data_IF_712147645195
#
_entry.id   IF_712147645195
#
_cell.length_a   1.000
_cell.length_b   1.000
_cell.length_c   1.000
_cell.angle_alpha   90.00
_cell.angle_beta   90.00
_cell.angle_gamma   90.00
#
_symmetry.space_group_name_H-M   'P 1'
#
loop_
_entity.id
_entity.type
_entity.pdbx_description
1 polymer ?
#
# COMPACT_ATOMS: atom_id res chain seq x y z
N UNK A 1 -8.12 -2.53 -1.20
CA UNK A 1 -7.16 -1.31 -1.92
C UNK A 1 -6.76 -2.20 -3.18
N UNK A 2 -6.62 -1.33 -4.24
CA UNK A 2 -6.38 -0.93 -6.02
C UNK A 2 -5.10 -0.09 -6.51
N UNK A 3 -4.06 -0.33 -6.45
CA UNK A 3 -3.04 0.82 -6.73
C UNK A 3 -3.12 0.56 -8.98
N UNK A 4 -3.23 1.23 -9.48
CA UNK A 4 -3.51 1.59 -10.77
C UNK A 4 -2.22 2.48 -11.21
N UNK A 5 -1.80 2.35 -12.34
CA UNK A 5 -0.78 3.20 -13.30
C UNK A 5 -0.32 2.88 -14.81
N UNK A 6 -0.05 3.96 -15.48
CA UNK A 6 0.18 3.22 -17.27
C UNK A 6 1.87 3.49 -17.24
N UNK A 7 2.60 4.47 -16.18
CA UNK A 7 3.94 4.83 -16.35
C UNK A 7 4.93 3.43 -16.75
N UNK A 8 6.02 3.44 -17.39
CA UNK A 8 6.97 2.51 -17.39
C UNK A 8 7.65 2.51 -15.79
N UNK A 9 7.11 2.38 -14.65
CA UNK A 9 7.73 2.60 -13.84
C UNK A 9 7.25 1.33 -12.95
N UNK A 10 7.93 0.45 -11.76
CA UNK A 10 7.57 -0.25 -10.59
C UNK A 10 7.29 0.06 -9.48
N UNK A 11 5.95 0.36 -9.09
CA UNK A 11 5.22 0.02 -8.14
C UNK A 11 4.29 -0.39 -7.41
N UNK A 12 4.79 -0.61 -6.47
CA UNK A 12 4.39 -1.92 -5.04
C UNK A 12 3.73 -1.35 -4.13
N UNK A 13 2.36 -1.99 -4.11
CA UNK A 13 1.70 -2.47 -2.55
C UNK A 13 2.10 -2.93 -1.74
N UNK A 14 2.66 -2.34 -0.58
CA UNK A 14 2.38 -2.46 0.67
C UNK A 14 1.48 -2.58 1.89
N UNK A 15 1.17 -3.21 2.89
CA UNK A 15 0.22 -3.41 4.00
C UNK A 15 1.40 -3.66 4.99
N UNK A 16 1.73 -2.92 6.14
CA UNK A 16 2.30 -3.31 7.26
C UNK A 16 0.84 -3.10 8.42
N UNK A 17 1.15 -4.24 9.09
CA UNK A 17 -0.14 -4.46 9.99
C UNK A 17 0.45 -5.02 11.70
N UNK A 18 -0.62 -5.02 12.41
CA UNK A 18 -0.35 -5.81 13.54
C UNK A 18 -1.82 -6.40 13.97
N UNK A 19 -1.57 -7.49 14.40
CA UNK A 19 -2.75 -8.41 15.23
C UNK A 19 -2.91 -8.17 16.47
N UNK A 20 -4.88 -8.16 16.56
CA UNK A 20 -5.19 -7.74 17.97
C UNK A 20 -4.25 -8.92 19.33
N UNK A 21 -3.59 -10.21 18.36
CA UNK A 21 -2.73 -10.78 19.63
C UNK A 21 -1.02 -10.42 19.63
N UNK A 22 -0.90 -8.88 18.93
CA UNK A 22 0.47 -8.23 19.59
C UNK A 22 0.95 -8.81 18.18
N UNK A 23 0.93 -9.33 17.29
CA UNK A 23 1.94 -9.81 15.80
C UNK A 23 1.89 -8.94 15.15
N UNK A 24 3.15 -8.60 14.54
CA UNK A 24 3.29 -7.48 13.45
C UNK A 24 3.96 -8.35 12.38
N UNK A 25 3.85 -7.47 11.65
CA UNK A 25 4.17 -8.35 10.16
C UNK A 25 4.03 -7.14 8.62
N UNK A 26 3.96 -7.41 7.60
CA UNK A 26 4.46 -6.94 6.01
C UNK A 26 3.80 -7.88 5.37
N UNK A 27 3.04 -7.12 4.00
CA UNK A 27 2.24 -7.73 2.56
C UNK A 27 3.31 -6.58 1.74
N UNK A 28 3.88 -8.07 0.89
CA UNK A 28 4.64 -7.20 -0.15
C UNK A 28 4.57 -8.21 -1.37
N UNK A 29 5.35 -7.77 -2.58
CA UNK A 29 5.70 -8.60 -3.90
C UNK A 29 6.25 -10.46 -3.39
N UNK A 30 6.97 -10.29 -2.11
CA UNK A 30 8.07 -11.42 -1.99
C UNK A 30 6.74 -12.09 -0.48
N UNK A 31 5.92 -11.19 0.03
CA UNK A 31 5.29 -11.59 1.47
C UNK A 31 3.90 -11.91 1.20
N UNK A 32 3.22 -12.14 -0.22
CA UNK A 32 2.07 -11.98 -0.58
C UNK A 32 0.80 -11.98 0.52
N UNK A 33 1.06 -12.85 1.37
CA UNK A 33 -0.15 -13.37 2.49
C UNK A 33 -1.35 -14.37 1.99
N UNK A 34 -2.37 -14.59 2.71
CA UNK A 34 -3.30 -15.35 1.94
C UNK A 34 -4.84 -15.20 2.88
N UNK A 35 -5.91 -15.20 1.95
CA UNK A 35 -7.24 -15.13 2.33
C UNK A 35 -7.51 -16.13 3.97
N UNK A 36 -7.07 -17.15 4.06
CA UNK A 36 -7.65 -18.20 4.68
C UNK A 36 -6.88 -18.63 5.93
N UNK A 37 -5.50 -17.80 6.14
CA UNK A 37 -5.11 -18.07 7.24
C UNK A 37 -4.33 -16.51 7.57
N UNK A 38 -3.76 -16.44 8.60
CA UNK A 38 -3.18 -15.08 9.52
C UNK A 38 -2.06 -14.54 8.77
N UNK A 39 -2.48 -13.36 7.74
CA UNK A 39 -2.89 -12.36 8.33
C UNK A 39 -4.07 -12.03 8.17
N UNK A 40 -4.73 -12.53 7.03
CA UNK A 40 -5.82 -12.90 6.39
C UNK A 40 -5.91 -11.43 4.88
N UNK A 41 -5.01 -10.99 5.02
CA UNK A 41 -4.58 -10.31 4.10
C UNK A 41 -3.82 -10.81 2.82
N UNK A 42 -4.02 -10.16 1.52
CA UNK A 42 -3.74 -10.92 0.32
C UNK A 42 -3.39 -9.95 -0.72
N UNK A 43 -1.79 -9.76 -1.17
CA UNK A 43 -1.70 -8.92 -2.57
C UNK A 43 -1.93 -10.46 -3.59
N UNK A 44 -2.54 -9.70 -4.90
CA UNK A 44 -2.89 -11.12 -5.97
C UNK A 44 -1.20 -10.74 -6.59
N UNK A 45 -0.44 -9.62 -7.25
CA UNK A 45 0.32 -9.80 -8.56
C UNK A 45 1.44 -8.38 -7.86
N UNK A 46 2.34 -8.82 -8.38
CA UNK A 46 3.58 -8.05 -8.71
C UNK A 46 3.37 -7.51 -9.91
N UNK A 47 3.13 -6.11 -10.27
CA UNK A 47 2.93 -5.69 -11.75
C UNK A 47 3.57 -4.80 -12.23
N UNK A 48 4.48 -4.19 -11.33
CA UNK A 48 5.67 -3.40 -11.63
C UNK A 48 7.11 -3.98 -12.21
N UNK A 49 7.10 -5.44 -11.90
CA UNK A 49 8.05 -6.50 -12.77
C UNK A 49 8.53 -6.18 -14.29
N UNK A 50 9.41 -5.32 -14.16
CA UNK A 50 10.05 -4.80 -15.68
C UNK A 50 10.16 -4.14 -16.12
N UNK A 51 9.47 -3.12 -15.30
CA UNK A 51 8.86 -1.70 -15.43
C UNK A 51 7.87 -1.25 -17.00
N UNK A 52 7.29 -2.43 -17.16
CA UNK A 52 6.58 -1.75 -18.43
C UNK A 52 5.35 -0.89 -18.34
N UNK A 53 4.83 0.10 -19.31
CA UNK A 53 3.94 0.44 -19.32
C UNK A 53 2.62 -0.39 -19.34
N UNK A 54 1.89 0.29 -19.51
CA UNK A 54 0.55 0.03 -19.31
C UNK A 54 -0.39 -0.43 -19.05
N UNK A 55 -1.35 -0.44 -18.97
CA UNK A 55 -2.60 -0.97 -17.69
C UNK A 55 -1.96 -1.37 -16.83
N UNK A 56 -0.76 -1.19 -15.32
CA UNK A 56 -0.87 -2.02 -14.55
C UNK A 56 -1.85 -1.78 -13.33
N UNK A 57 -1.72 -3.20 -12.50
CA UNK A 57 -2.94 -3.01 -11.37
C UNK A 57 -2.79 -4.31 -10.33
N UNK A 58 -2.09 -3.60 -9.23
CA UNK A 58 -2.34 -4.41 -8.04
C UNK A 58 -3.39 -4.43 -6.80
N UNK A 59 -4.00 -5.29 -6.41
CA UNK A 59 -5.04 -5.64 -5.50
C UNK A 59 -4.75 -6.06 -4.22
N UNK A 60 -5.20 -5.63 -3.03
CA UNK A 60 -4.46 -6.24 -1.56
C UNK A 60 -6.21 -5.98 -0.67
N UNK A 61 -6.20 -6.77 -0.90
CA UNK A 61 -7.63 -7.48 -0.18
C UNK A 61 -7.42 -8.17 1.35
N UNK A 62 -8.33 -8.07 1.95
CA UNK A 62 -8.57 -8.33 3.49
C UNK A 62 -9.74 -8.89 3.80
N UNK A 63 -10.03 -10.26 4.29
CA UNK A 63 -11.03 -10.94 4.84
C UNK A 63 -11.57 -11.00 6.48
N UNK A 64 -10.75 -10.60 7.46
CA UNK A 64 -11.19 -10.81 8.00
C UNK A 64 -10.41 -9.71 9.47
N UNK A 65 -10.93 -8.32 8.95
CA UNK A 65 -10.59 -7.10 9.58
C UNK A 65 -10.49 -7.19 11.52
N UNK A 66 -11.32 -8.23 11.91
CA UNK A 66 -11.72 -8.42 13.17
C UNK A 66 -10.34 -9.03 13.97
N UNK A 67 -9.79 -9.22 13.07
CA UNK A 67 -8.80 -10.25 13.72
C UNK A 67 -7.43 -8.86 13.66
N UNK A 68 -7.23 -8.21 13.23
CA UNK A 68 -6.37 -7.39 12.83
C UNK A 68 -6.41 -6.13 14.06
N UNK A 69 -5.16 -5.41 13.96
CA UNK A 69 -5.80 -4.27 15.59
C UNK A 69 -5.53 -2.80 14.29
N UNK A 70 -4.82 -3.25 13.16
CA UNK A 70 -4.05 -1.67 12.70
C UNK A 70 -3.70 -2.30 11.31
N UNK A 71 -3.85 -1.61 10.41
CA UNK A 71 -3.02 -1.66 8.49
C UNK A 71 -2.58 -0.56 8.61
N UNK A 72 -1.40 -0.22 8.21
CA UNK A 72 -0.90 1.27 7.03
C UNK A 72 -0.69 0.17 6.01
N UNK A 73 -1.39 1.14 5.07
CA UNK A 73 -1.49 0.81 3.19
C UNK A 73 -0.31 2.26 2.79
N UNK A 74 0.54 1.58 2.11
CA UNK A 74 1.38 2.26 1.74
C UNK A 74 2.10 1.45 0.15
N UNK A 75 2.16 2.75 -1.13
CA UNK A 75 2.28 2.50 -2.13
C UNK A 75 4.43 2.63 -2.29
N UNK A 76 5.34 2.01 -2.53
CA UNK A 76 6.40 2.48 -3.12
C UNK A 76 6.80 2.31 -4.31
N UNK A 77 7.96 3.05 -5.13
CA UNK A 77 8.55 2.94 -6.60
C UNK A 77 9.57 2.23 -5.72
N UNK A 78 9.51 1.30 -6.54
CA UNK A 78 10.82 -0.36 -6.38
C UNK A 78 11.89 0.16 -7.10
N UNK A 79 12.95 0.18 -6.74
CA UNK A 79 14.58 0.23 -8.21
C UNK A 79 15.30 -1.19 -7.64
N UNK A 80 15.63 -1.92 -8.47
CA UNK A 80 16.67 -2.43 -8.03
C UNK A 80 17.85 -1.73 -8.17
N UNK A 81 18.43 -0.63 -8.72
CA UNK A 81 19.59 -0.06 -8.46
C UNK A 81 19.57 1.36 -8.75
N UNK A 82 20.25 2.31 -7.69
CA UNK A 82 20.67 3.43 -8.14
C UNK A 82 20.47 4.77 -8.86
N UNK A 83 19.22 4.68 -9.03
CA UNK A 83 18.93 6.40 -9.83
C UNK A 83 18.18 7.49 -9.25
N UNK A 84 18.18 8.89 -10.24
CA UNK A 84 17.94 9.61 -9.30
C UNK A 84 16.64 10.29 -7.53
N UNK A 85 16.72 11.17 -7.31
CA UNK A 85 15.75 11.82 -6.54
C UNK A 85 14.61 11.37 -7.24
N UNK A 86 13.84 10.20 -6.59
CA UNK A 86 12.00 10.11 -7.15
C UNK A 86 11.36 10.81 -6.74
N UNK A 87 9.75 10.79 -6.98
CA UNK A 87 9.38 12.25 -6.47
C UNK A 87 8.26 11.06 -7.21
N UNK A 88 6.57 11.16 -6.91
CA UNK A 88 5.56 10.89 -7.28
C UNK A 88 5.03 11.88 -8.52
N UNK A 89 5.25 12.92 -8.44
CA UNK A 89 4.78 13.40 -9.56
C UNK A 89 5.22 13.60 -10.66
N UNK A 90 6.70 12.81 -10.97
CA UNK A 90 6.63 12.12 -12.48
C UNK A 90 5.57 11.12 -12.88
N UNK A 91 5.16 10.05 -12.09
CA UNK A 91 3.81 9.18 -12.70
C UNK A 91 2.43 9.51 -12.44
N UNK A 92 1.68 8.38 -12.84
CA UNK A 92 0.58 8.75 -13.12
C UNK A 92 -0.62 7.75 -12.32
N UNK A 93 0.35 7.30 -11.21
CA UNK A 93 -0.29 6.71 -10.22
C UNK A 93 -1.50 6.91 -9.02
N UNK A 94 -2.25 6.04 -8.81
CA UNK A 94 -3.34 6.08 -8.11
C UNK A 94 -3.81 4.93 -7.30
N UNK A 95 -4.43 5.13 -6.02
CA UNK A 95 -4.75 4.08 -5.22
C UNK A 95 -6.22 4.37 -4.83
N UNK A 96 -6.96 3.40 -5.43
CA UNK A 96 -8.52 3.31 -5.36
C UNK A 96 -8.44 2.50 -3.55
N UNK A 97 -9.20 3.13 -2.48
CA UNK A 97 -9.81 2.52 -1.32
C UNK A 97 -11.31 2.31 -1.41
N UNK A 98 -11.05 1.15 -1.60
CA UNK A 98 -12.61 0.17 -1.97
C UNK A 98 -12.77 -0.32 -0.33
N UNK A 99 -14.26 0.58 0.30
CA UNK A 99 -14.68 0.13 1.63
C UNK A 99 -16.42 -0.40 1.61
N UNK A 100 -16.91 -0.86 2.18
CA UNK A 100 -18.45 -1.26 2.79
C UNK A 100 -19.34 0.15 2.42
N UNK A 101 -18.53 1.38 2.62
CA UNK A 101 -18.80 2.90 3.03
C UNK A 101 -18.86 3.38 1.34
N UNK A 102 -18.33 2.86 0.73
CA UNK A 102 -17.81 3.44 -0.42
C UNK A 102 -16.32 3.61 -0.96
N UNK A 103 -15.67 3.88 -2.19
CA UNK A 103 -14.63 4.20 -2.53
C UNK A 103 -13.90 5.71 -2.77
N UNK A 104 -13.22 5.52 -2.56
CA UNK A 104 -12.01 7.04 -2.10
C UNK A 104 -10.63 6.81 -3.08
N UNK A 105 -10.46 7.79 -4.33
CA UNK A 105 -8.66 7.64 -5.01
C UNK A 105 -8.31 8.63 -4.32
N UNK A 106 -7.08 7.67 -4.12
CA UNK A 106 -5.94 9.03 -3.78
C UNK A 106 -4.66 9.09 -4.83
N UNK A 107 -4.53 9.89 -5.60
CA UNK A 107 -3.88 10.11 -6.73
C UNK A 107 -2.60 10.17 -5.90
N UNK A 108 -0.96 9.33 -6.67
CA UNK A 108 0.09 9.47 -6.25
C UNK A 108 0.62 10.40 -6.88
N UNK A 109 0.61 12.10 -6.58
CA UNK A 109 1.06 12.68 -7.77
C UNK A 109 1.75 14.09 -7.11
N UNK A 110 2.45 13.41 -5.85
CA UNK A 110 3.05 14.75 -5.17
C UNK A 110 4.44 14.53 -5.59
N UNK A 111 4.43 16.75 -5.56
CA UNK A 111 6.13 17.40 -6.10
C UNK A 111 6.75 16.75 -5.01
N UNK A 112 6.70 16.29 -3.62
CA UNK A 112 7.44 16.06 -2.32
C UNK A 112 8.60 15.53 -2.72
N UNK A 113 10.05 15.17 -2.58
CA UNK A 113 10.78 14.27 -3.02
C UNK A 113 10.15 12.78 -2.39
N UNK A 114 10.42 11.82 -2.24
CA UNK A 114 10.06 10.47 -1.55
C UNK A 114 9.91 9.03 -2.59
N UNK A 115 9.71 8.03 -1.52
CA UNK A 115 9.75 7.23 -2.33
C UNK A 115 8.51 5.97 -1.75
N UNK A 116 8.01 6.45 -0.96
CA UNK A 116 7.51 5.87 -0.12
C UNK A 116 5.59 6.48 -0.13
N UNK A 117 4.67 6.12 -0.56
CA UNK A 117 3.46 7.54 -0.35
C UNK A 117 2.29 6.24 1.06
N UNK A 118 2.24 7.04 1.68
CA UNK A 118 1.85 6.41 3.00
C UNK A 118 -0.04 7.18 2.58
N UNK A 119 -1.02 6.16 2.36
CA UNK A 119 -2.28 6.10 1.81
C UNK A 119 -3.20 6.25 2.81
N UNK A 120 -3.17 5.28 3.70
CA UNK A 120 -4.38 5.19 4.59
C UNK A 120 -3.75 4.30 5.97
N UNK A 121 -4.58 4.45 6.86
CA UNK A 121 -4.77 3.67 7.89
C UNK A 121 -6.00 3.05 8.26
N UNK A 122 -6.08 1.53 8.30
CA UNK A 122 -6.72 0.98 9.18
C UNK A 122 -7.29 0.64 10.71
N UNK A 123 -7.53 1.18 11.22
CA UNK A 123 -7.59 1.40 12.76
C UNK A 123 -9.01 0.70 13.35
N UNK A 124 -8.30 -0.36 14.11
CA UNK A 124 -9.30 -1.20 14.75
C UNK A 124 -9.29 -1.54 16.37
N UNK A 125 -8.79 -0.74 17.12
CA UNK A 125 -8.92 -1.56 18.39
C UNK A 125 -10.21 -1.25 18.80
N UNK A 126 -10.71 0.01 18.96
CA UNK A 126 -12.13 0.38 19.51
C UNK A 126 -13.18 -0.37 18.68
N UNK A 127 -13.71 0.97 17.38
CA UNK A 127 -14.03 0.53 15.78
C UNK A 127 -13.39 1.00 15.28
N UNK A 128 -13.58 -0.04 13.88
CA UNK A 128 -12.92 -0.45 13.46
C UNK A 128 -13.44 1.13 12.04
N UNK A 129 -12.45 2.07 11.45
CA UNK A 129 -12.18 2.79 10.84
C UNK A 129 -11.02 3.44 9.99
N UNK A 130 -11.08 3.79 8.65
CA UNK A 130 -10.31 4.14 8.11
C UNK A 130 -9.67 5.53 8.03
N UNK A 131 -8.41 6.01 8.36
CA UNK A 131 -7.74 6.99 8.42
C UNK A 131 -7.02 7.83 6.95
N UNK A 132 -7.52 8.16 6.90
CA UNK A 132 -6.80 9.27 5.14
C UNK A 132 -5.20 9.65 5.72
N UNK A 133 -4.47 9.50 5.14
CA UNK A 133 -3.07 9.82 5.55
C UNK A 133 -2.25 11.19 4.67
N UNK A 134 -2.06 10.36 3.37
CA UNK A 134 -1.68 11.06 1.97
C UNK A 134 -0.28 11.92 2.52
N UNK A 135 0.75 10.71 2.57
CA UNK A 135 1.93 11.46 2.89
C UNK A 135 2.63 11.05 2.39
N UNK A 136 3.99 11.47 1.99
CA UNK A 136 5.07 11.14 1.36
C UNK A 136 6.49 11.06 2.31
N UNK A 137 6.61 9.85 2.26
CA UNK A 137 8.36 9.64 3.09
C UNK A 137 9.47 9.12 2.06
N UNK A 138 10.57 9.43 2.36
CA UNK A 138 11.73 8.96 1.80
C UNK A 138 12.26 7.96 2.20
N UNK A 139 12.27 7.80 3.50
CA UNK A 139 12.33 6.32 4.30
C UNK A 139 11.16 5.29 4.80
N UNK A 140 11.37 4.07 4.46
CA UNK A 140 10.17 3.14 4.89
C UNK A 140 9.09 3.28 5.90
N UNK A 141 8.11 3.31 6.02
CA UNK A 141 7.12 3.59 7.09
C UNK A 141 7.56 2.52 8.08
N UNK A 142 7.68 3.14 9.49
CA UNK A 142 7.10 2.18 10.61
C UNK A 142 5.50 2.35 11.20
N UNK A 143 4.79 1.19 11.61
CA UNK A 143 3.32 1.07 11.47
C UNK A 143 3.25 1.91 13.13
N UNK A 144 4.19 2.08 14.08
CA UNK A 144 4.14 3.16 15.36
C UNK A 144 4.29 4.29 15.59
N UNK A 145 4.82 4.92 13.87
CA UNK A 145 5.08 6.48 13.42
C UNK A 145 3.21 6.97 13.22
N UNK A 146 2.61 6.37 12.93
CA UNK A 146 0.96 6.48 12.77
C UNK A 146 0.17 5.67 13.91
#
# INVERSE_FOLDING_TARGET
MRLNWTQAVDLDLHAFYRLKNGIEGHIYFASKGKLGELPYIFLDADMGVGNVAGKNVENLTISHIDRLESVLFVANIFRFFGGAKENFAKYDGEVVVTTSLGQIVVPLTSDTPGKWAVIAKLENRDQPRMVNINQILKDEPKLANF
#
